data_IF_466672837427
#
_entry.id   IF_466672837427
#
_cell.length_a   1.000
_cell.length_b   1.000
_cell.length_c   1.000
_cell.angle_alpha   90.00
_cell.angle_beta   90.00
_cell.angle_gamma   90.00
#
_symmetry.space_group_name_H-M   'P 1'
#
loop_
_entity.id
_entity.type
_entity.pdbx_description
1 polymer ?
#
# COMPACT_ATOMS: atom_id res chain seq x y z
N UNK A 1 -24.66 45.29 -8.64
CA UNK A 1 -23.42 44.28 -8.88
C UNK A 1 -22.67 44.76 -7.53
N UNK A 2 -22.31 44.14 -6.03
CA UNK A 2 -21.54 44.57 -4.95
C UNK A 2 -19.94 44.88 -5.44
N UNK A 3 -19.45 45.67 -5.74
CA UNK A 3 -17.56 45.33 -5.46
C UNK A 3 -17.12 44.30 -4.62
N UNK A 4 -16.13 43.62 -5.03
CA UNK A 4 -15.57 42.61 -4.12
C UNK A 4 -14.71 43.29 -3.59
N UNK A 5 -13.75 43.36 -2.46
CA UNK A 5 -12.82 43.61 -1.14
C UNK A 5 -12.11 42.47 -1.72
N UNK A 6 -10.53 42.66 -1.79
CA UNK A 6 -9.38 41.65 -1.71
C UNK A 6 -10.23 40.69 -0.57
N UNK A 7 -10.35 39.23 -1.03
CA UNK A 7 -10.36 38.62 0.35
C UNK A 7 -8.88 38.19 1.20
N UNK A 8 -9.24 38.22 2.31
CA UNK A 8 -8.14 37.76 3.17
C UNK A 8 -7.60 36.15 3.67
N UNK A 9 -6.84 35.64 3.10
CA UNK A 9 -6.65 33.99 2.83
C UNK A 9 -7.17 33.91 4.64
N UNK A 10 -6.85 34.47 5.79
CA UNK A 10 -7.51 34.41 7.10
C UNK A 10 -8.61 33.69 6.81
N UNK A 11 -9.88 33.77 6.33
CA UNK A 11 -10.82 33.79 6.44
C UNK A 11 -11.04 32.21 5.92
N UNK A 12 -10.48 32.24 4.78
CA UNK A 12 -10.25 30.69 4.04
C UNK A 12 -9.24 29.38 4.85
N UNK A 13 -8.64 30.00 5.85
CA UNK A 13 -7.76 29.21 6.45
C UNK A 13 -8.91 28.45 7.63
N UNK A 14 -9.57 29.63 8.22
CA UNK A 14 -10.79 29.63 9.15
C UNK A 14 -11.84 28.55 8.35
N UNK A 15 -12.13 28.85 7.52
CA UNK A 15 -13.05 27.86 7.00
C UNK A 15 -12.72 26.26 7.15
N UNK A 16 -11.70 26.30 6.26
CA UNK A 16 -10.86 24.69 5.90
C UNK A 16 -10.74 24.01 7.24
N UNK A 17 -10.53 24.94 8.23
CA UNK A 17 -10.26 24.08 9.40
C UNK A 17 -12.04 23.26 9.80
N UNK A 18 -13.22 24.25 9.93
CA UNK A 18 -14.27 24.43 10.17
C UNK A 18 -14.93 22.98 9.46
N UNK A 19 -14.29 22.51 8.09
CA UNK A 19 -14.30 21.47 7.30
C UNK A 19 -14.22 20.14 6.91
N UNK A 20 -14.45 19.19 7.32
CA UNK A 20 -13.39 17.72 7.71
C UNK A 20 -13.33 17.62 6.41
N UNK A 21 -13.98 17.63 5.13
CA UNK A 21 -13.33 17.19 4.02
C UNK A 21 -11.85 17.52 3.82
N UNK A 22 -11.84 18.95 4.45
CA UNK A 22 -10.78 20.03 3.76
C UNK A 22 -9.25 19.48 5.06
N UNK A 23 -9.65 18.20 5.79
CA UNK A 23 -8.50 17.82 6.39
C UNK A 23 -6.99 17.47 5.57
N UNK A 24 -5.93 17.55 5.66
CA UNK A 24 -4.87 17.57 4.81
C UNK A 24 -4.68 15.92 4.40
N UNK A 25 -5.24 14.80 5.83
CA UNK A 25 -5.45 13.55 4.88
C UNK A 25 -6.36 13.19 4.28
N UNK A 26 -7.71 14.03 4.47
CA UNK A 26 -8.61 13.27 3.71
C UNK A 26 -8.65 14.19 2.25
N UNK A 27 -8.49 15.13 2.30
CA UNK A 27 -7.85 15.98 1.42
C UNK A 27 -6.80 15.42 0.32
N UNK A 28 -6.07 14.87 0.41
CA UNK A 28 -4.87 13.91 -0.17
C UNK A 28 -5.45 12.48 -0.65
N UNK A 29 -6.05 12.29 -0.39
CA UNK A 29 -7.02 11.32 -1.16
C UNK A 29 -7.48 11.38 -2.23
N UNK A 30 -8.50 12.98 -2.55
CA UNK A 30 -8.55 13.23 -3.51
C UNK A 30 -7.44 13.99 -4.63
N UNK A 31 -6.91 14.14 -3.93
CA UNK A 31 -5.19 15.11 -4.41
C UNK A 31 -4.16 15.18 -4.08
N UNK A 32 -4.01 13.14 -4.45
CA UNK A 32 -2.34 12.97 -4.30
C UNK A 32 -1.45 13.65 -4.53
N UNK A 33 -1.37 14.25 -5.38
CA UNK A 33 0.11 15.28 -5.90
C UNK A 33 0.29 16.44 -4.51
N UNK A 34 -0.85 16.83 -3.87
CA UNK A 34 -0.51 17.70 -3.24
C UNK A 34 0.29 17.26 -1.63
N UNK A 35 1.28 18.57 -1.50
CA UNK A 35 2.28 18.12 -0.71
C UNK A 35 1.98 18.60 1.05
N UNK A 36 1.44 19.41 0.86
CA UNK A 36 1.23 20.48 2.13
C UNK A 36 -0.76 21.53 2.00
N UNK A 37 -1.05 21.61 3.40
CA UNK A 37 -2.31 22.40 3.19
C UNK A 37 -1.39 23.93 2.85
N UNK A 38 -0.58 24.15 2.88
CA UNK A 38 0.40 25.46 2.31
C UNK A 38 0.55 25.60 1.35
N UNK A 39 0.88 24.71 0.29
CA UNK A 39 0.34 24.75 -1.02
C UNK A 39 -0.79 24.52 -1.74
N UNK A 40 -1.64 23.56 -0.94
CA UNK A 40 -3.44 23.87 -1.39
C UNK A 40 -3.86 25.34 -1.26
N UNK A 41 -3.60 25.88 0.23
CA UNK A 41 -4.46 27.39 -0.07
C UNK A 41 -3.37 28.39 -1.38
N UNK A 42 -2.09 28.23 -1.42
CA UNK A 42 -1.50 29.26 -1.82
C UNK A 42 -1.08 28.63 -3.12
N UNK A 43 -0.85 27.68 -3.39
CA UNK A 43 -0.35 27.23 -4.47
C UNK A 43 -0.93 27.53 -6.26
N UNK A 44 -0.27 28.05 -6.95
CA UNK A 44 -1.00 28.27 -8.61
C UNK A 44 -2.35 27.62 -9.16
N UNK A 45 -1.94 26.54 -8.88
CA UNK A 45 -2.53 24.84 -9.41
C UNK A 45 -3.49 24.54 -8.82
N UNK A 46 -3.58 25.41 -7.23
CA UNK A 46 -4.53 24.98 -6.12
C UNK A 46 -5.88 25.90 -5.87
N UNK A 47 -6.20 26.33 -4.87
CA UNK A 47 -7.00 27.17 -4.51
C UNK A 47 -6.36 28.53 -4.42
N UNK A 48 -5.52 29.08 -4.87
CA UNK A 48 -4.71 30.00 -5.01
C UNK A 48 -5.49 31.03 -4.46
N UNK A 49 -5.29 31.11 -3.09
CA UNK A 49 -6.43 31.96 -2.09
C UNK A 49 -5.73 33.67 -2.36
N UNK A 50 -4.49 33.71 -2.57
CA UNK A 50 -4.04 35.49 -3.08
C UNK A 50 -4.67 35.75 -4.02
N UNK A 51 -4.83 35.24 -4.54
CA UNK A 51 -5.52 36.03 -6.18
C UNK A 51 -7.22 35.85 -6.52
N UNK A 52 -7.77 34.78 -5.03
CA UNK A 52 -9.10 33.99 -5.18
C UNK A 52 -10.20 35.46 -4.88
N UNK A 53 -10.70 36.29 -5.67
CA UNK A 53 -12.07 36.86 -5.92
C UNK A 53 -13.27 36.55 -5.57
N UNK A 54 -13.74 36.67 -4.38
CA UNK A 54 -14.82 36.42 -3.55
C UNK A 54 -15.81 37.56 -4.86
N UNK A 55 -17.33 37.01 -5.72
CA UNK A 55 -18.33 38.08 -6.11
C UNK A 55 -19.62 37.86 -5.03
N UNK A 56 -19.97 38.35 -4.54
CA UNK A 56 -21.55 38.53 -3.58
C UNK A 56 -22.58 39.03 -4.35
N UNK A 57 -23.47 38.51 -4.52
CA UNK A 57 -24.84 39.02 -4.77
C UNK A 57 -25.31 39.70 -3.19
N UNK A 58 -25.86 40.53 -3.55
CA UNK A 58 -26.37 41.27 -2.05
C UNK A 58 -27.77 42.19 -2.52
N UNK A 59 -28.73 42.26 -1.80
CA UNK A 59 -29.80 42.99 -2.06
C UNK A 59 -29.30 44.69 -2.11
N UNK A 60 -29.97 45.41 -3.09
CA UNK A 60 -29.66 46.38 -3.29
C UNK A 60 -29.48 47.50 -2.21
N UNK A 61 -29.87 47.24 -0.95
CA UNK A 61 -29.46 48.30 0.48
C UNK A 61 -28.36 47.78 1.19
N UNK A 62 -27.74 47.07 0.91
CA UNK A 62 -26.50 46.11 1.35
C UNK A 62 -25.21 47.27 0.62
N UNK A 63 -24.70 47.81 1.78
CA UNK A 63 -23.38 48.74 1.24
C UNK A 63 -22.28 46.88 1.74
N UNK A 64 -21.67 47.03 0.34
CA UNK A 64 -20.51 46.18 0.40
C UNK A 64 -19.41 46.12 1.49
N UNK A 65 -19.45 47.40 2.24
CA UNK A 65 -18.87 47.65 3.07
C UNK A 65 -19.12 47.48 4.99
N UNK A 66 -20.34 46.93 5.03
CA UNK A 66 -21.27 46.52 5.89
C UNK A 66 -20.85 45.00 6.29
N UNK A 67 -20.27 44.04 5.38
CA UNK A 67 -20.15 42.47 5.88
C UNK A 67 -19.21 42.55 6.90
N UNK A 68 -20.36 41.79 7.85
CA UNK A 68 -19.29 41.31 9.47
C UNK A 68 -18.56 39.97 9.02
N UNK A 69 -17.40 40.00 9.76
CA UNK A 69 -16.73 38.97 9.42
C UNK A 69 -17.14 37.29 9.54
N UNK A 70 -18.25 37.30 10.77
CA UNK A 70 -19.13 36.51 10.64
C UNK A 70 -19.95 35.99 9.03
N UNK A 71 -20.56 36.86 8.46
CA UNK A 71 -20.69 36.76 7.25
C UNK A 71 -20.16 36.52 6.19
N UNK A 72 -18.47 37.00 6.31
CA UNK A 72 -17.57 36.85 5.33
C UNK A 72 -17.26 35.37 5.61
N UNK A 73 -16.90 34.77 6.59
CA UNK A 73 -17.01 33.29 6.74
C UNK A 73 -18.08 32.50 6.70
N UNK A 74 -19.26 32.93 6.49
CA UNK A 74 -20.28 31.69 6.22
C UNK A 74 -20.14 31.87 4.71
N UNK A 75 -20.08 32.68 4.24
CA UNK A 75 -20.27 32.38 2.59
C UNK A 75 -19.05 31.61 2.07
N UNK A 76 -17.41 31.85 2.75
CA UNK A 76 -16.03 31.23 2.52
C UNK A 76 -16.55 29.65 2.62
N UNK A 77 -17.22 29.49 3.69
CA UNK A 77 -17.79 27.85 3.95
C UNK A 77 -18.53 27.38 3.26
N UNK A 78 -19.43 27.87 2.42
CA UNK A 78 -20.63 28.02 1.69
C UNK A 78 -19.79 27.86 0.20
N UNK A 79 -19.03 28.66 -0.54
CA UNK A 79 -18.05 28.66 -1.12
C UNK A 79 -17.20 27.04 -1.30
N UNK A 80 -16.11 27.00 -0.49
CA UNK A 80 -15.62 25.63 0.06
C UNK A 80 -16.29 24.87 -0.26
N UNK A 81 -17.54 24.75 0.00
CA UNK A 81 -18.80 22.87 0.08
C UNK A 81 -18.55 22.99 -1.38
N UNK A 82 -19.26 24.30 -2.02
CA UNK A 82 -19.13 23.75 -3.77
C UNK A 82 -18.09 23.31 -4.44
N UNK A 83 -17.02 23.55 -3.79
CA UNK A 83 -15.96 23.49 -4.15
C UNK A 83 -15.51 22.23 -4.09
N UNK A 84 -16.07 21.28 -2.71
CA UNK A 84 -15.96 20.14 -2.10
C UNK A 84 -16.74 19.49 -3.04
N UNK A 85 -17.68 20.15 -3.46
CA UNK A 85 -18.73 19.22 -4.65
C UNK A 85 -17.97 18.80 -5.98
N UNK A 86 -17.45 19.83 -6.36
CA UNK A 86 -16.67 20.01 -8.02
C UNK A 86 -15.75 19.11 -7.66
N UNK A 87 -14.83 18.95 -6.37
CA UNK A 87 -13.68 18.00 -6.31
C UNK A 87 -13.85 16.60 -6.17
N UNK A 88 -14.95 16.33 -5.22
CA UNK A 88 -15.69 15.22 -5.31
C UNK A 88 -16.32 14.37 -6.48
N UNK A 89 -16.80 15.28 -7.43
CA UNK A 89 -17.64 14.52 -8.30
C UNK A 89 -16.62 14.50 -9.80
N UNK A 90 -15.71 15.66 -9.90
CA UNK A 90 -14.70 16.00 -11.20
C UNK A 90 -13.46 14.75 -11.12
N UNK A 91 -13.44 14.31 -9.61
CA UNK A 91 -12.15 13.40 -9.01
C UNK A 91 -12.65 11.82 -9.53
N UNK A 92 -12.20 11.69 -10.37
CA UNK A 92 -12.54 9.43 -10.70
C UNK A 92 -11.35 9.75 -9.70
N UNK A 93 -11.47 9.01 -8.62
CA UNK A 93 -10.30 8.62 -7.42
C UNK A 93 -9.43 7.62 -8.39
N UNK A 94 -8.36 7.68 -9.42
CA UNK A 94 -7.57 6.55 -10.14
C UNK A 94 -6.38 6.66 -8.54
N UNK A 95 -6.98 5.35 -7.74
CA UNK A 95 -6.01 4.72 -6.99
C UNK A 95 -5.04 4.22 -7.59
N UNK A 96 -3.73 4.01 -7.07
CA UNK A 96 -2.30 3.67 -7.65
C UNK A 96 -2.05 3.58 -8.87
N UNK A 97 -0.85 3.51 -9.50
CA UNK A 97 -0.83 3.34 -10.68
C UNK A 97 -0.18 1.96 -11.30
N UNK A 98 -0.45 1.31 -12.18
CA UNK A 98 -0.07 0.11 -12.77
C UNK A 98 1.91 0.93 -12.90
N UNK A 99 2.33 1.62 -12.63
CA UNK A 99 3.74 2.09 -12.52
C UNK A 99 4.58 1.63 -11.51
N UNK A 100 5.43 0.82 -11.40
CA UNK A 100 5.98 0.58 -10.60
C UNK A 100 7.50 1.04 -10.64
N UNK A 101 8.13 1.82 -9.43
CA UNK A 101 9.46 2.23 -9.00
C UNK A 101 10.40 1.52 -8.51
N UNK A 102 11.58 0.77 -9.33
CA UNK A 102 12.30 0.61 -8.41
C UNK A 102 13.05 1.01 -7.39
N UNK A 103 13.27 0.36 -6.12
CA UNK A 103 14.39 0.63 -5.01
C UNK A 103 14.97 -0.32 -4.78
N UNK A 104 16.64 0.29 -4.78
CA UNK A 104 16.99 -0.85 -4.32
C UNK A 104 17.22 -1.17 -2.81
N UNK A 105 17.30 -2.62 -2.56
CA UNK A 105 16.92 -2.94 -1.82
C UNK A 105 17.94 -2.95 -0.70
N UNK A 106 19.27 -2.86 -1.03
CA UNK A 106 20.07 -2.82 0.07
C UNK A 106 19.75 -1.19 0.60
N UNK A 107 19.40 -0.60 0.24
CA UNK A 107 18.97 0.97 1.21
C UNK A 107 18.09 1.12 2.06
N UNK A 108 17.61 -0.49 1.99
CA UNK A 108 16.33 -0.71 2.88
C UNK A 108 16.55 -1.78 3.92
N UNK A 109 17.84 -2.39 3.60
CA UNK A 109 18.11 -3.41 4.54
C UNK A 109 19.11 -2.74 5.37
N UNK A 110 19.19 -3.36 6.61
CA UNK A 110 19.87 -2.81 7.72
C UNK A 110 19.86 -3.85 9.09
N UNK A 111 21.23 -4.06 9.73
CA UNK A 111 21.28 -5.19 10.51
C UNK A 111 20.20 -4.43 11.87
N UNK A 112 19.59 -5.06 12.26
CA UNK A 112 18.28 -4.71 13.59
C UNK A 112 18.71 -5.22 14.33
N UNK A 113 18.41 -5.26 15.90
CA UNK A 113 17.89 -6.00 16.93
C UNK A 113 16.62 -6.34 17.24
N UNK A 114 16.04 -7.73 17.40
CA UNK A 114 14.76 -7.39 17.86
C UNK A 114 14.38 -7.97 19.04
N UNK A 115 13.52 -7.33 20.13
CA UNK A 115 13.37 -8.24 21.46
C UNK A 115 12.10 -9.03 21.33
N UNK A 116 12.95 -10.17 21.57
CA UNK A 116 11.36 -11.31 21.29
C UNK A 116 10.99 -11.23 22.47
N UNK A 117 9.86 -11.68 23.27
CA UNK A 117 9.27 -11.49 24.72
C UNK A 117 9.31 -12.67 24.77
N UNK A 118 10.08 -13.26 26.03
CA UNK A 118 9.91 -15.07 26.28
C UNK A 118 8.25 -15.20 25.96
N UNK A 119 8.09 -16.79 25.61
CA UNK A 119 6.08 -17.30 25.61
C UNK A 119 6.64 -17.65 27.00
N UNK A 120 5.02 -16.77 27.46
CA UNK A 120 4.81 -17.63 28.74
C UNK A 120 3.05 -18.35 28.86
N UNK A 121 3.02 -19.66 28.16
CA UNK A 121 1.88 -20.35 28.25
C UNK A 121 0.92 -20.17 29.31
N UNK A 122 1.31 -19.58 30.76
CA UNK A 122 0.23 -19.08 31.98
C UNK A 122 -0.46 -17.68 31.45
N UNK A 123 0.11 -17.12 30.73
CA UNK A 123 -0.23 -15.56 30.65
C UNK A 123 -0.68 -15.47 29.29
N UNK A 124 -1.75 -16.28 28.34
CA UNK A 124 -2.16 -15.97 27.18
C UNK A 124 -2.95 -14.73 27.30
N UNK A 125 -2.68 -13.85 26.75
CA UNK A 125 -3.69 -12.87 25.93
C UNK A 125 -4.69 -12.91 24.20
N UNK A 126 -5.19 -13.14 24.30
CA UNK A 126 -6.15 -13.64 23.53
C UNK A 126 -5.63 -12.87 22.03
N UNK A 127 -5.45 -13.46 21.01
CA UNK A 127 -4.62 -12.92 20.00
C UNK A 127 -3.23 -12.80 19.63
N UNK A 128 -2.28 -12.87 20.37
CA UNK A 128 -0.82 -12.64 20.62
C UNK A 128 -0.64 -14.20 20.09
N UNK A 129 -0.10 -13.70 18.81
CA UNK A 129 0.88 -14.82 17.78
C UNK A 129 2.23 -15.07 18.56
N UNK A 130 2.06 -16.50 18.53
CA UNK A 130 3.30 -17.26 19.10
C UNK A 130 4.87 -16.92 18.07
N UNK A 131 5.08 -15.79 18.85
CA UNK A 131 6.64 -15.47 17.89
C UNK A 131 7.81 -16.71 18.02
N UNK A 132 8.75 -17.64 17.27
CA UNK A 132 9.91 -18.55 17.61
C UNK A 132 10.78 -17.36 16.92
N UNK A 133 11.69 -18.00 17.16
CA UNK A 133 13.13 -17.90 16.66
C UNK A 133 14.25 -18.74 16.19
N UNK A 134 14.19 -18.82 14.53
CA UNK A 134 15.16 -20.09 14.18
C UNK A 134 15.99 -19.49 13.42
N UNK A 135 17.20 -20.67 13.87
CA UNK A 135 18.72 -20.07 12.75
C UNK A 135 18.28 -20.44 11.56
N UNK A 136 18.39 -19.69 11.03
CA UNK A 136 18.72 -19.87 9.21
C UNK A 136 19.92 -20.07 8.73
N UNK A 137 20.94 -21.48 8.37
CA UNK A 137 21.95 -21.24 7.85
C UNK A 137 22.00 -21.01 6.60
N UNK A 138 21.40 -21.39 5.52
CA UNK A 138 21.01 -20.97 4.49
C UNK A 138 20.58 -19.89 3.71
N UNK A 139 21.45 -19.53 2.65
CA UNK A 139 21.64 -19.27 2.07
C UNK A 139 20.68 -18.13 1.50
N UNK A 140 19.45 -18.86 0.75
CA UNK A 140 18.30 -18.53 0.19
C UNK A 140 17.78 -17.47 1.41
N UNK A 141 17.67 -17.28 2.26
CA UNK A 141 16.94 -16.39 3.44
C UNK A 141 17.83 -15.27 3.70
N UNK A 142 17.82 -14.07 3.78
CA UNK A 142 18.45 -13.29 3.63
C UNK A 142 19.40 -12.67 4.75
N UNK A 143 18.30 -13.19 6.06
CA UNK A 143 18.77 -12.61 7.33
C UNK A 143 19.11 -14.40 8.21
N UNK A 144 20.00 -14.11 9.40
CA UNK A 144 20.79 -15.18 9.67
C UNK A 144 19.64 -16.04 11.17
N UNK A 145 18.92 -15.56 11.30
CA UNK A 145 17.69 -15.59 12.09
C UNK A 145 16.22 -15.32 11.66
N UNK A 146 15.33 -16.20 11.32
CA UNK A 146 13.89 -15.68 11.24
C UNK A 146 12.86 -15.90 12.61
N UNK A 147 12.71 -14.45 12.90
CA UNK A 147 11.40 -14.57 13.93
C UNK A 147 10.67 -14.02 13.04
N UNK A 148 9.45 -15.51 13.72
CA UNK A 148 8.21 -15.81 12.70
C UNK A 148 7.51 -16.41 13.71
N UNK A 149 5.93 -15.95 12.83
CA UNK A 149 5.14 -17.38 13.55
C UNK A 149 5.10 -18.52 13.23
N UNK A 150 4.54 -19.07 13.45
CA UNK A 150 4.46 -20.93 13.04
C UNK A 150 3.91 -20.92 11.37
N UNK A 151 3.13 -19.91 11.11
CA UNK A 151 2.61 -19.81 9.65
C UNK A 151 3.55 -19.54 8.72
N UNK A 152 4.69 -18.32 9.27
CA UNK A 152 5.46 -17.73 8.35
C UNK A 152 6.72 -19.05 8.28
N UNK A 153 6.75 -19.34 9.41
CA UNK A 153 7.68 -20.29 9.91
C UNK A 153 7.77 -21.94 8.58
N UNK A 154 6.63 -22.55 8.45
CA UNK A 154 6.26 -22.96 7.56
C UNK A 154 6.06 -22.84 5.92
N UNK A 155 5.67 -21.13 5.97
CA UNK A 155 5.92 -20.91 4.56
C UNK A 155 7.15 -20.97 4.05
N UNK A 156 8.31 -20.47 5.21
CA UNK A 156 10.03 -20.38 4.74
C UNK A 156 10.45 -21.67 4.85
N UNK A 157 9.64 -23.04 5.36
CA UNK A 157 9.75 -24.28 5.42
C UNK A 157 9.52 -24.67 3.78
N UNK A 158 8.48 -24.66 3.76
CA UNK A 158 7.78 -25.13 1.97
C UNK A 158 8.70 -24.24 1.27
N UNK A 159 9.10 -22.97 1.02
CA UNK A 159 9.91 -22.33 -0.27
C UNK A 159 11.69 -23.16 -0.14
N UNK A 160 11.82 -23.34 1.17
CA UNK A 160 13.17 -23.91 1.19
C UNK A 160 13.48 -25.42 0.46
N UNK A 161 12.08 -26.32 0.34
CA UNK A 161 11.98 -27.60 -0.23
C UNK A 161 12.19 -27.48 -1.61
N UNK A 162 11.77 -25.85 -2.67
CA UNK A 162 12.36 -25.70 -4.06
C UNK A 162 13.43 -24.95 -3.99
N UNK A 163 14.21 -24.75 -3.06
CA UNK A 163 15.61 -23.78 -3.47
C UNK A 163 16.45 -24.09 -4.38
N UNK A 164 16.83 -25.57 -4.66
CA UNK A 164 17.36 -26.33 -5.68
C UNK A 164 17.35 -26.09 -6.76
N UNK A 165 15.69 -26.72 -7.43
CA UNK A 165 14.79 -26.34 -8.27
C UNK A 165 14.76 -25.11 -8.75
N UNK A 166 14.26 -23.83 -7.66
CA UNK A 166 14.51 -22.92 -8.66
C UNK A 166 15.91 -22.45 -8.88
N UNK A 167 17.32 -22.53 -7.72
CA UNK A 167 18.71 -22.45 -8.49
C UNK A 167 19.34 -22.94 -9.52
N UNK A 168 18.67 -23.90 -9.99
CA UNK A 168 18.39 -25.05 -11.16
C UNK A 168 18.55 -24.17 -12.91
N UNK A 169 17.28 -23.02 -12.36
CA UNK A 169 16.66 -22.26 -13.50
C UNK A 169 16.87 -20.86 -13.07
N UNK A 170 17.45 -20.51 -11.69
CA UNK A 170 17.77 -19.10 -11.61
C UNK A 170 18.49 -18.94 -11.05
N UNK A 171 19.45 -19.39 -11.83
CA UNK A 171 21.36 -19.46 -11.40
C UNK A 171 21.84 -18.55 -10.84
N UNK A 172 21.30 -17.24 -10.92
CA UNK A 172 21.70 -15.70 -10.19
C UNK A 172 21.65 -15.74 -9.16
N UNK A 173 20.41 -15.72 -8.73
CA UNK A 173 20.03 -15.22 -7.49
C UNK A 173 18.39 -16.11 -7.11
N UNK A 174 18.34 -16.60 -5.82
CA UNK A 174 16.95 -16.93 -5.09
C UNK A 174 17.02 -16.60 -3.86
N UNK A 175 16.56 -15.80 -3.19
CA UNK A 175 16.68 -15.32 -2.20
C UNK A 175 14.99 -14.72 -1.43
N UNK A 176 14.60 -15.42 -0.29
CA UNK A 176 13.50 -15.20 0.41
C UNK A 176 13.59 -14.05 1.68
N UNK A 177 13.20 -13.08 0.94
CA UNK A 177 13.22 -11.59 2.05
C UNK A 177 12.26 -11.36 2.72
N UNK A 178 12.16 -11.56 3.90
CA UNK A 178 10.91 -11.00 4.76
C UNK A 178 10.92 -9.47 5.15
N UNK A 179 9.64 -8.85 4.79
CA UNK A 179 9.64 -7.08 4.95
C UNK A 179 9.39 -6.95 6.75
N UNK A 180 10.23 -6.97 7.27
CA UNK A 180 10.01 -6.27 8.63
C UNK A 180 9.43 -5.17 8.78
N UNK A 181 8.40 -4.49 9.59
CA UNK A 181 8.07 -3.49 9.99
C UNK A 181 9.55 -2.28 10.52
N UNK A 182 10.41 -3.02 11.13
CA UNK A 182 11.33 -2.44 11.65
C UNK A 182 12.20 -1.53 10.36
N UNK A 183 12.21 -2.46 8.99
CA UNK A 183 13.09 -1.44 8.12
C UNK A 183 12.35 -0.37 7.71
N UNK A 184 11.51 0.42 8.80
CA UNK A 184 11.09 1.53 8.02
C UNK A 184 10.74 2.75 9.13
N UNK A 185 11.43 3.03 10.07
CA UNK A 185 11.94 3.96 10.70
C UNK A 185 11.63 5.06 10.20
N UNK A 186 12.33 5.33 8.81
CA UNK A 186 12.29 6.66 8.09
C UNK A 186 10.76 6.70 7.02
N UNK A 187 10.08 8.08 7.89
CA UNK A 187 8.81 7.97 7.14
C UNK A 187 8.78 7.80 5.56
N UNK A 188 10.06 8.68 5.09
CA UNK A 188 9.63 8.75 3.69
C UNK A 188 9.98 7.22 2.67
N UNK A 189 10.64 6.21 3.41
CA UNK A 189 11.15 5.78 2.85
C UNK A 189 9.89 3.93 3.10
N UNK A 190 8.86 4.57 4.07
CA UNK A 190 7.86 3.36 4.51
C UNK A 190 7.03 3.28 3.34
N UNK A 191 6.50 4.35 2.37
CA UNK A 191 5.65 4.37 1.48
C UNK A 191 6.24 3.56 -0.29
N UNK A 192 7.32 3.90 -0.15
CA UNK A 192 8.16 3.00 -0.74
C UNK A 192 7.77 1.64 -1.58
N UNK A 193 8.32 0.95 0.17
CA UNK A 193 7.79 -0.33 0.07
C UNK A 193 6.44 -0.92 0.02
N UNK A 194 5.62 -0.19 -0.03
CA UNK A 194 3.68 -0.29 0.25
C UNK A 194 3.57 -1.05 -1.60
N UNK A 195 2.31 -1.94 -1.68
CA UNK A 195 1.44 -2.18 -2.34
C UNK A 195 0.60 -1.50 -2.26
N UNK A 196 -0.01 -0.74 -3.40
CA UNK A 196 -1.86 0.27 -3.40
C UNK A 196 -2.51 -0.36 -4.18
N UNK A 197 -3.89 -0.49 -3.63
CA UNK A 197 -4.85 -1.35 -4.81
C UNK A 197 -4.54 -0.01 -5.78
N UNK A 198 -4.45 -0.71 -6.87
CA UNK A 198 -5.10 -0.02 -8.68
C UNK A 198 -6.21 -0.59 -9.18
N UNK A 199 -6.68 0.85 -9.60
CA UNK A 199 -8.31 0.27 -10.45
C UNK A 199 -9.01 1.38 -10.38
N UNK A 200 -9.65 1.86 -11.60
CA UNK A 200 -10.81 2.64 -11.42
C UNK A 200 -11.66 2.30 -10.72
N UNK A 201 -12.69 2.80 -10.15
CA UNK A 201 -14.24 2.23 -9.18
C UNK A 201 -15.06 1.91 -10.88
N UNK A 202 -15.16 0.65 -11.29
CA UNK A 202 -16.36 0.37 -12.08
C UNK A 202 -17.68 0.65 -11.45
N UNK A 203 -18.16 1.36 -12.21
CA UNK A 203 -19.51 1.85 -11.69
C UNK A 203 -20.55 0.39 -12.16
N UNK A 204 -20.12 -1.07 -11.88
CA UNK A 204 -20.66 -1.73 -12.81
C UNK A 204 -22.10 -2.18 -12.03
N UNK A 205 -22.22 -1.38 -10.99
CA UNK A 205 -23.07 -1.52 -10.51
C UNK A 205 -24.10 -0.43 -9.07
N UNK A 206 -23.87 0.50 -9.67
CA UNK A 206 -24.09 1.93 -8.97
C UNK A 206 -24.08 1.97 -7.26
N UNK A 207 -23.16 1.52 -7.25
CA UNK A 207 -22.56 1.89 -5.23
C UNK A 207 -21.26 2.76 -5.34
N UNK A 208 -21.25 2.97 -4.65
CA UNK A 208 -20.38 4.45 -4.54
C UNK A 208 -18.66 4.15 -4.12
N UNK A 209 -17.94 4.61 -4.88
CA UNK A 209 -16.02 3.85 -4.29
C UNK A 209 -16.09 4.10 -3.31
N UNK A 210 -16.98 3.66 -2.07
CA UNK A 210 -16.31 3.13 -0.84
C UNK A 210 -15.22 1.99 -0.65
N UNK A 211 -15.52 1.01 -1.18
CA UNK A 211 -14.55 -0.11 -1.31
C UNK A 211 -13.39 0.29 -1.81
N UNK A 212 -12.59 0.72 -2.40
CA UNK A 212 -11.68 0.59 -2.68
C UNK A 212 -10.87 1.16 -1.40
N UNK A 213 -9.68 0.24 -0.91
CA UNK A 213 -8.86 0.63 0.51
C UNK A 213 -7.34 1.91 0.18
N UNK A 214 -7.30 2.14 0.77
CA UNK A 214 -6.89 4.11 0.88
C UNK A 214 -5.04 3.45 0.92
N UNK A 215 -5.15 2.56 1.77
CA UNK A 215 -3.93 2.33 2.82
C UNK A 215 -3.37 0.85 2.07
N UNK A 216 -1.89 1.45 1.78
CA UNK A 216 -1.19 0.88 1.08
C UNK A 216 -0.96 -0.72 2.16
N UNK A 217 -0.39 -2.00 1.78
CA UNK A 217 -0.03 -2.70 2.57
C UNK A 217 1.31 -3.07 1.67
N UNK A 218 2.33 -3.75 3.01
CA UNK A 218 3.54 -4.42 2.87
C UNK A 218 3.38 -5.82 2.69
N UNK A 219 3.43 -6.37 1.55
CA UNK A 219 3.92 -7.76 1.83
C UNK A 219 4.77 -8.60 2.90
N UNK A 220 4.46 -9.26 3.65
CA UNK A 220 5.31 -9.91 4.56
C UNK A 220 6.47 -10.38 3.92
N UNK A 221 6.81 -11.14 2.40
CA UNK A 221 7.64 -11.77 2.34
C UNK A 221 7.65 -11.27 0.60
N UNK A 222 9.03 -11.00 0.21
CA UNK A 222 9.31 -11.38 -1.14
C UNK A 222 10.11 -12.61 -1.51
N UNK A 223 9.42 -13.16 -2.73
CA UNK A 223 10.91 -14.23 -3.16
C UNK A 223 11.48 -13.54 -4.77
N UNK A 224 12.77 -13.06 -4.42
CA UNK A 224 13.59 -13.09 -5.71
C UNK A 224 14.06 -13.70 -6.41
N UNK A 225 14.16 -14.07 -7.35
CA UNK A 225 14.58 -14.47 -8.58
C UNK A 225 15.08 -13.45 -9.87
N UNK A 226 16.78 -14.64 -10.44
CA UNK A 226 17.37 -13.92 -11.26
C UNK A 226 18.03 -14.70 -11.96
N UNK A 227 17.67 -14.56 -13.22
CA UNK A 227 18.67 -15.92 -14.01
C UNK A 227 19.78 -15.40 -14.62
N UNK A 228 20.12 -15.93 -15.65
CA UNK A 228 21.64 -15.09 -16.29
C UNK A 228 21.39 -14.01 -17.02
N UNK A 229 20.37 -14.03 -17.68
CA UNK A 229 19.97 -12.87 -18.34
C UNK A 229 19.48 -11.56 -17.95
N UNK A 230 19.63 -11.48 -16.78
CA UNK A 230 19.44 -10.14 -15.96
C UNK A 230 17.67 -10.29 -15.98
N UNK A 231 17.08 -11.53 -15.88
CA UNK A 231 15.73 -11.43 -15.47
C UNK A 231 15.81 -11.46 -14.30
N UNK A 232 14.65 -10.55 -13.86
CA UNK A 232 14.54 -10.27 -12.37
C UNK A 232 12.87 -10.73 -11.75
N UNK A 233 12.71 -11.71 -10.89
CA UNK A 233 11.19 -12.52 -10.90
C UNK A 233 10.97 -11.73 -9.41
N UNK A 234 9.93 -10.97 -8.99
CA UNK A 234 9.53 -10.81 -7.92
C UNK A 234 8.54 -11.25 -7.49
N UNK A 235 8.45 -11.98 -6.24
CA UNK A 235 6.86 -13.02 -5.80
C UNK A 235 6.77 -12.53 -4.50
N UNK A 236 5.87 -11.28 -4.57
CA UNK A 236 4.98 -11.26 -3.22
C UNK A 236 3.95 -11.85 -2.04
N UNK A 237 4.45 -12.50 -1.04
CA UNK A 237 3.65 -13.72 -0.38
C UNK A 237 3.64 -13.07 0.80
N UNK A 238 2.07 -13.34 1.39
CA UNK A 238 1.27 -12.88 2.30
C UNK A 238 0.68 -13.87 3.46
N UNK A 239 1.56 -14.66 4.38
CA UNK A 239 0.96 -15.32 5.17
C UNK A 239 -0.27 -14.97 5.87
N UNK A 240 -1.69 -15.43 5.69
CA UNK A 240 -2.31 -14.99 7.13
C UNK A 240 -3.08 -16.10 7.43
N UNK A 241 -3.44 -16.00 8.63
CA UNK A 241 -4.13 -16.65 9.29
C UNK A 241 -5.49 -16.84 9.16
N UNK A 242 -6.21 -18.02 8.89
CA UNK A 242 -8.21 -18.27 8.67
C UNK A 242 -8.72 -18.31 9.97
N UNK A 243 -8.86 -16.62 10.32
CA UNK A 243 -9.82 -16.64 11.58
C UNK A 243 -10.56 -15.77 11.37
N UNK A 244 -11.98 -15.34 11.30
CA UNK A 244 -12.74 -14.47 11.51
C UNK A 244 -13.03 -12.83 10.74
N UNK A 245 -13.70 -11.87 11.31
CA UNK A 245 -13.79 -10.58 10.78
C UNK A 245 -12.56 -10.02 10.15
N UNK A 246 -11.16 -10.16 10.65
CA UNK A 246 -10.01 -9.95 10.32
C UNK A 246 -9.80 -10.21 8.76
N UNK A 247 -10.01 -11.73 8.71
CA UNK A 247 -9.30 -12.04 7.63
C UNK A 247 -10.36 -11.32 6.12
N UNK A 248 -11.67 -11.36 6.61
CA UNK A 248 -12.64 -10.84 5.12
C UNK A 248 -12.32 -9.18 5.40
N UNK A 249 -11.84 -8.37 6.24
CA UNK A 249 -11.62 -7.27 5.79
C UNK A 249 -10.17 -6.71 5.44
N UNK A 250 -9.54 -7.79 5.30
CA UNK A 250 -8.02 -8.13 4.23
C UNK A 250 -8.07 -8.67 3.09
N UNK A 251 -9.20 -9.26 2.66
CA UNK A 251 -9.50 -9.65 1.43
C UNK A 251 -9.06 -8.97 0.11
N UNK A 252 -9.11 -7.62 0.22
CA UNK A 252 -8.43 -6.90 -0.52
C UNK A 252 -7.32 -6.44 -1.17
N UNK A 253 -6.34 -7.30 -0.09
CA UNK A 253 -4.79 -7.42 -0.09
C UNK A 253 -4.38 -8.78 -0.96
N UNK A 254 -5.62 -9.63 -1.35
CA UNK A 254 -5.11 -10.99 -1.63
C UNK A 254 -6.01 -10.74 -3.47
N UNK A 255 -6.73 -9.76 -3.49
CA UNK A 255 -7.33 -9.20 -4.69
C UNK A 255 -6.27 -8.71 -5.21
N UNK A 256 -5.66 -7.76 -4.56
CA UNK A 256 -4.52 -6.92 -5.34
C UNK A 256 -3.30 -7.53 -5.72
N UNK A 257 -3.00 -8.91 -5.03
CA UNK A 257 -1.76 -9.63 -5.11
C UNK A 257 -2.10 -10.46 -6.67
N UNK A 258 -3.32 -10.86 -6.47
CA UNK A 258 -4.16 -12.09 -7.72
C UNK A 258 -4.26 -10.90 -8.92
N UNK A 259 -5.07 -9.66 -8.70
CA UNK A 259 -4.62 -8.93 -9.99
C UNK A 259 -3.57 -8.35 -10.35
N UNK A 260 -1.90 -8.43 -9.96
CA UNK A 260 -0.85 -8.09 -10.00
C UNK A 260 -0.47 -9.24 -11.14
N UNK A 261 -0.78 -10.50 -10.57
CA UNK A 261 -0.48 -11.85 -11.43
C UNK A 261 -1.23 -11.91 -12.53
N UNK A 262 -2.20 -11.85 -12.94
CA UNK A 262 -3.00 -11.39 -14.15
C UNK A 262 -3.12 -10.82 -14.89
N UNK A 263 -2.43 -9.45 -14.48
CA UNK A 263 -2.05 -8.22 -15.50
C UNK A 263 -0.72 -7.82 -15.22
N UNK A 264 0.23 -8.89 -15.47
CA UNK A 264 1.64 -8.62 -15.25
C UNK A 264 2.04 -8.07 -16.96
N UNK A 265 1.29 -8.17 -17.59
CA UNK A 265 2.36 -7.54 -19.15
C UNK A 265 1.30 -5.88 -19.30
N UNK A 266 0.63 -5.58 -18.17
CA UNK A 266 0.35 -4.27 -17.86
C UNK A 266 1.18 -3.53 -16.79
N UNK A 267 2.12 -4.17 -16.01
CA UNK A 267 2.91 -2.86 -15.45
C UNK A 267 4.22 -2.85 -16.12
N UNK A 268 3.81 -1.32 -15.32
CA UNK A 268 4.97 -0.64 -16.06
C UNK A 268 6.06 -0.07 -15.04
N UNK A 269 7.33 -0.22 -15.36
CA UNK A 269 8.56 0.00 -14.90
C UNK A 269 9.08 1.32 -15.27
N UNK A 270 9.03 2.44 -14.18
CA UNK A 270 9.06 4.21 -14.19
C UNK A 270 10.58 4.38 -14.74
N UNK A 271 11.69 3.49 -14.33
CA UNK A 271 13.33 3.56 -14.66
C UNK A 271 13.54 3.14 -15.56
N UNK A 272 13.22 2.60 -16.16
CA UNK A 272 13.81 1.81 -17.99
C UNK A 272 13.86 0.32 -17.94
N UNK A 273 13.71 -0.31 -16.38
CA UNK A 273 13.84 -1.59 -16.15
C UNK A 273 13.50 -2.36 -16.79
N UNK A 274 14.03 -3.10 -17.97
CA UNK A 274 13.50 -4.23 -18.84
C UNK A 274 14.06 -5.20 -17.59
N UNK A 275 13.33 -6.63 -18.62
CA UNK A 275 13.56 -7.60 -17.80
C UNK A 275 12.70 -8.08 -16.13
N UNK A 276 11.99 -7.10 -15.83
CA UNK A 276 11.49 -7.35 -14.51
C UNK A 276 9.85 -7.82 -14.48
N UNK A 277 9.65 -9.26 -13.95
CA UNK A 277 8.10 -9.69 -13.80
C UNK A 277 7.91 -9.45 -12.19
N UNK A 278 6.71 -9.17 -11.81
CA UNK A 278 6.03 -9.08 -10.50
C UNK A 278 4.75 -9.83 -10.19
N UNK A 279 5.05 -10.74 -9.41
CA UNK A 279 3.54 -11.33 -9.01
C UNK A 279 3.69 -11.33 -7.49
N UNK A 280 1.92 -11.58 -7.22
CA UNK A 280 1.38 -11.92 -5.83
C UNK A 280 1.15 -13.63 -5.72
N UNK A 281 0.97 -14.07 -4.45
CA UNK A 281 0.41 -15.49 -4.33
C UNK A 281 -0.63 -14.99 -3.54
N UNK A 282 -2.10 -15.73 -4.20
CA UNK A 282 -2.62 -15.74 -3.20
C UNK A 282 -2.61 -15.72 -1.15
N UNK A 283 -3.01 -15.76 -0.82
CA UNK A 283 -2.44 -15.59 0.50
C UNK A 283 -2.32 -16.80 1.11
N UNK A 284 -1.14 -16.99 1.96
CA UNK A 284 -0.70 -18.61 2.10
C UNK A 284 -1.54 -18.54 3.15
N UNK A 285 -2.56 -19.47 3.76
CA UNK A 285 -2.59 -20.08 4.70
C UNK A 285 -2.99 -21.84 5.14
N UNK A 286 -3.08 -22.22 6.06
CA UNK A 286 -2.59 -23.25 6.80
C UNK A 286 -3.11 -24.35 5.97
N UNK A 287 -4.06 -24.34 5.22
CA UNK A 287 -4.67 -24.77 4.34
C UNK A 287 -4.76 -25.01 2.73
N UNK A 288 -4.40 -24.00 2.28
CA UNK A 288 -4.22 -23.23 1.05
C UNK A 288 -2.34 -23.50 0.86
N UNK A 289 -1.78 -24.27 1.81
CA UNK A 289 -0.29 -24.18 1.80
C UNK A 289 0.13 -25.12 0.33
N UNK A 290 -0.63 -26.07 0.13
CA UNK A 290 -0.06 -26.91 -0.70
C UNK A 290 -0.74 -25.89 -2.71
N UNK A 291 -1.69 -25.03 -2.76
CA UNK A 291 -2.12 -24.62 -3.29
C UNK A 291 -0.81 -23.01 -4.14
N UNK A 292 -0.23 -22.98 -2.85
CA UNK A 292 0.57 -21.70 -2.75
C UNK A 292 1.89 -22.30 -3.24
N UNK A 293 2.42 -23.68 -3.00
CA UNK A 293 3.24 -24.25 -3.96
C UNK A 293 3.45 -24.76 -5.20
N UNK A 294 2.04 -24.99 -5.49
CA UNK A 294 1.26 -25.23 -6.67
C UNK A 294 1.38 -23.80 -7.55
N UNK A 295 1.03 -22.61 -7.45
CA UNK A 295 1.21 -21.63 -8.17
C UNK A 295 2.88 -21.12 -7.95
N UNK A 296 3.37 -21.11 -7.22
CA UNK A 296 4.84 -20.99 -7.16
C UNK A 296 5.88 -22.04 -8.44
N UNK A 297 5.56 -23.72 -8.66
CA UNK A 297 5.66 -24.45 -9.80
C UNK A 297 5.05 -23.55 -11.11
N UNK A 298 3.93 -23.41 -11.09
CA UNK A 298 3.00 -22.42 -12.21
C UNK A 298 3.81 -21.57 -12.71
N UNK A 299 4.17 -20.20 -11.91
CA UNK A 299 4.81 -19.29 -12.23
C UNK A 299 5.83 -19.21 -12.35
N UNK A 300 7.13 -19.65 -12.19
CA UNK A 300 8.01 -20.31 -12.14
C UNK A 300 9.05 -21.11 -13.57
N UNK A 301 7.59 -22.45 -13.21
CA UNK A 301 7.96 -23.00 -14.75
C UNK A 301 9.19 -24.21 -13.94
N UNK A 302 8.87 -24.19 -12.75
CA UNK A 302 9.91 -25.70 -12.13
C UNK A 302 8.83 -26.50 -11.73
N UNK A 303 9.78 -28.12 -11.89
CA UNK A 303 9.07 -29.12 -11.91
C UNK A 303 9.04 -29.66 -10.36
N UNK A 304 8.23 -30.34 -10.18
CA UNK A 304 8.17 -31.12 -8.69
C UNK A 304 9.08 -32.67 -8.63
N UNK A 305 9.91 -32.85 -7.71
CA UNK A 305 10.67 -34.03 -7.50
C UNK A 305 10.59 -34.60 -6.73
N UNK A 306 10.72 -36.05 -6.31
CA UNK A 306 10.28 -37.01 -5.28
C UNK A 306 10.72 -36.31 -3.88
N UNK A 307 11.58 -35.95 -3.76
CA UNK A 307 11.91 -34.89 -2.78
C UNK A 307 11.40 -34.01 -1.47
N UNK A 308 10.70 -33.58 -2.66
CA UNK A 308 10.18 -31.98 -2.36
C UNK A 308 8.68 -32.94 -2.03
N UNK A 309 7.57 -33.83 -2.58
CA UNK A 309 6.74 -34.15 -2.54
C UNK A 309 6.72 -34.85 -0.78
N UNK A 310 8.16 -35.36 -0.62
CA UNK A 310 8.45 -35.78 1.01
C UNK A 310 8.40 -34.97 1.86
N UNK A 311 9.34 -34.11 1.66
CA UNK A 311 9.35 -32.86 2.54
C UNK A 311 8.34 -32.24 2.99
N UNK A 312 7.74 -31.89 1.76
CA UNK A 312 5.81 -30.94 2.47
C UNK A 312 4.84 -31.62 3.29
N UNK A 313 5.22 -33.34 2.67
CA UNK A 313 4.22 -33.81 3.76
C UNK A 313 4.87 -34.26 5.43
N UNK A 314 6.29 -33.26 5.36
CA UNK A 314 6.84 -33.74 6.71
C UNK A 314 6.36 -32.68 7.65
N UNK A 315 5.78 -31.41 7.10
CA UNK A 315 5.64 -30.15 7.53
C UNK A 315 4.10 -29.99 7.92
N UNK A 316 3.47 -31.27 7.39
CA UNK A 316 2.00 -31.04 8.35
C UNK A 316 1.68 -32.15 9.04
#
# INVERSE_FOLDING_TARGET
MAHVKKFDARYIKKALQKLGFYHFANLKKYLPQLNSMKEFIHGEKWLNADKLKLFLTVPQEYRSEALTADEILKVTIDLLKEYQVKIQSGYVKERGTNKFKGYPIKDYLSNYNKRVPEYDPTTQISGQQHITVHEMPEDFFIYEKAIVNNLEYELIERVKAYVDALRDKYKKAVYLFRMDENMHRESIKSEALKLHQYGKPTQADGKTPSDVHLSGFQPDFILFLEDESDFYFQIFIEPKGMSGDRFVKELWKEELLAYMTSHQDELVFEDGVVNVKVSGFKFYTKDDGQDTMKQLREMTGITENQKQEEALLSVE
#
